data_IF_911918879917
#
_entry.id   IF_911918879917
#
_cell.length_a   1.000
_cell.length_b   1.000
_cell.length_c   1.000
_cell.angle_alpha   90.00
_cell.angle_beta   90.00
_cell.angle_gamma   90.00
#
_symmetry.space_group_name_H-M   'P 1'
#
loop_
_entity.id
_entity.type
_entity.pdbx_description
1 polymer ?
#
# COMPACT_ATOMS: atom_id res chain seq x y z
N UNK A 1 -0.22 -8.26 -20.66
CA UNK A 1 -0.64 -7.52 -19.19
C UNK A 1 1.29 -7.47 -18.94
N UNK A 2 1.31 -5.51 -18.57
CA UNK A 2 2.71 -5.40 -18.38
C UNK A 2 3.41 -6.02 -16.97
N UNK A 3 4.41 -5.91 -17.12
CA UNK A 3 4.83 -6.93 -15.74
C UNK A 3 5.07 -5.79 -14.85
N UNK A 4 4.54 -6.00 -13.11
CA UNK A 4 4.62 -5.27 -12.30
C UNK A 4 6.58 -5.60 -11.70
N UNK A 5 6.62 -3.68 -11.93
CA UNK A 5 8.34 -3.38 -11.59
C UNK A 5 8.07 -2.53 -10.20
N UNK A 6 9.60 -2.57 -8.98
CA UNK A 6 9.23 -2.01 -8.31
C UNK A 6 10.73 -1.45 -8.16
N UNK A 7 10.78 -0.14 -7.97
CA UNK A 7 11.94 0.87 -8.21
C UNK A 7 12.19 1.85 -6.94
N UNK A 8 13.39 1.90 -6.77
CA UNK A 8 13.66 2.49 -5.27
C UNK A 8 14.05 4.09 -5.86
N UNK A 9 13.83 4.76 -5.24
CA UNK A 9 13.25 6.42 -5.66
C UNK A 9 14.69 7.52 -4.81
N UNK A 10 14.34 6.93 -3.47
CA UNK A 10 15.17 7.32 -2.69
C UNK A 10 15.55 6.40 -1.08
N UNK A 11 15.90 7.09 -0.18
CA UNK A 11 16.00 5.85 1.01
C UNK A 11 14.98 5.53 1.79
N UNK A 12 13.96 5.97 1.24
CA UNK A 12 12.52 5.23 2.38
C UNK A 12 11.19 5.47 1.05
N UNK A 13 11.71 5.33 -0.75
CA UNK A 13 10.18 5.51 -1.34
C UNK A 13 10.50 4.92 -2.37
N UNK A 14 9.61 4.14 -2.68
CA UNK A 14 9.38 3.22 -3.91
C UNK A 14 8.45 3.85 -5.32
N UNK A 15 8.35 3.26 -6.51
CA UNK A 15 7.48 3.29 -7.06
C UNK A 15 7.39 1.80 -7.51
N UNK A 16 5.92 1.42 -7.92
CA UNK A 16 5.61 0.11 -7.95
C UNK A 16 4.09 0.75 -9.01
N UNK A 17 4.59 -0.16 -10.22
CA UNK A 17 3.84 0.26 -11.23
C UNK A 17 4.35 -1.29 -12.61
N UNK A 18 2.79 -1.40 -13.13
CA UNK A 18 1.69 -1.25 -12.31
C UNK A 18 0.91 -2.26 -11.75
N UNK A 19 -0.04 -1.41 -10.71
CA UNK A 19 -0.63 -2.13 -10.02
C UNK A 19 -2.23 -1.70 -9.95
N UNK A 20 -2.55 -2.56 -9.13
CA UNK A 20 -4.24 -2.21 -9.14
C UNK A 20 -4.73 -1.79 -7.54
N UNK A 21 -5.55 -0.94 -7.54
CA UNK A 21 -6.29 -0.08 -6.21
C UNK A 21 -7.73 -0.70 -5.97
N UNK A 22 -7.77 -0.84 -4.61
CA UNK A 22 -8.76 -1.39 -4.16
C UNK A 22 -9.62 -0.39 -2.66
N UNK A 23 -10.48 -0.28 -2.30
CA UNK A 23 -11.39 0.60 -1.03
C UNK A 23 -10.39 2.21 -1.25
N UNK A 24 -10.26 3.01 -2.53
CA UNK A 24 -9.91 3.74 -2.74
C UNK A 24 -10.56 5.10 -1.86
N UNK A 25 -9.80 5.69 -1.30
CA UNK A 25 -10.06 7.20 -0.52
C UNK A 25 -8.95 8.07 -0.83
N UNK A 26 -8.95 8.14 -2.10
CA UNK A 26 -8.02 9.73 -2.67
C UNK A 26 -8.46 10.62 -2.46
N UNK A 27 -10.29 11.18 -2.77
CA UNK A 27 -9.95 12.58 -2.89
C UNK A 27 -10.85 13.07 -1.44
N UNK A 28 -11.47 12.11 -0.74
CA UNK A 28 -11.64 12.45 0.89
C UNK A 28 -11.34 11.57 1.77
N UNK A 29 -11.02 11.74 3.18
CA UNK A 29 -10.19 10.92 3.66
C UNK A 29 -10.92 9.85 4.28
N UNK A 30 -10.50 8.56 4.73
CA UNK A 30 -11.90 7.73 5.21
C UNK A 30 -11.13 7.97 6.83
N UNK A 31 -12.36 7.66 7.66
CA UNK A 31 -12.69 7.56 8.86
C UNK A 31 -13.47 5.69 9.31
N UNK A 32 -12.07 5.30 10.61
CA UNK A 32 -13.06 4.24 10.90
C UNK A 32 -14.12 4.66 11.19
N UNK A 33 -15.05 3.13 11.82
CA UNK A 33 -16.48 3.04 12.47
C UNK A 33 -15.92 3.12 13.97
N UNK A 34 -16.34 4.45 15.06
CA UNK A 34 -16.26 4.75 16.30
C UNK A 34 -14.77 5.66 16.33
N UNK A 35 -14.59 5.91 15.54
CA UNK A 35 -13.48 7.03 15.42
C UNK A 35 -13.67 8.51 16.35
N UNK A 36 -12.95 9.12 16.89
CA UNK A 36 -12.96 10.07 17.72
C UNK A 36 -13.65 11.51 16.50
N UNK A 37 -15.31 12.06 17.33
CA UNK A 37 -15.66 13.00 16.55
C UNK A 37 -14.20 13.96 15.62
N UNK A 38 -13.24 14.49 16.22
CA UNK A 38 -12.54 15.16 15.79
C UNK A 38 -11.34 14.43 14.48
N UNK A 39 -11.24 13.09 14.90
CA UNK A 39 -10.30 12.64 14.18
C UNK A 39 -10.91 13.19 12.51
N UNK A 40 -9.83 13.79 11.53
CA UNK A 40 -9.52 14.11 10.36
C UNK A 40 -9.61 12.95 9.66
N UNK A 41 -9.38 11.41 9.46
CA UNK A 41 -9.37 10.17 9.01
C UNK A 41 -8.18 10.35 8.19
N UNK A 42 -7.86 9.42 7.15
CA UNK A 42 -6.55 9.23 6.47
C UNK A 42 -7.13 8.98 4.64
N UNK A 43 -6.61 9.38 3.88
CA UNK A 43 -6.48 9.42 2.60
C UNK A 43 -5.89 7.70 1.84
N UNK A 44 -6.72 6.68 1.84
CA UNK A 44 -6.07 5.36 2.22
C UNK A 44 -6.62 4.19 0.82
N UNK A 45 -6.20 3.11 0.26
CA UNK A 45 -5.88 2.51 -0.53
C UNK A 45 -5.14 0.97 0.14
N UNK A 46 -5.95 -0.16 -0.71
CA UNK A 46 -5.38 -1.48 -1.24
C UNK A 46 -4.79 -1.58 -2.13
N UNK A 47 -3.46 -1.88 -2.21
CA UNK A 47 -2.43 -2.05 -3.17
C UNK A 47 -2.64 -3.65 -3.66
N UNK A 48 -3.02 -3.98 -5.20
CA UNK A 48 -2.66 -5.66 -5.12
C UNK A 48 -2.22 -5.88 -5.97
N UNK A 49 -1.26 -6.94 -6.20
CA UNK A 49 -0.08 -7.31 -6.81
C UNK A 49 -0.25 -8.83 -6.89
N UNK A 50 -0.34 -8.96 -8.20
CA UNK A 50 -1.25 -10.49 -8.63
C UNK A 50 0.32 -11.44 -7.98
N UNK A 51 -0.28 -12.46 -7.81
CA UNK A 51 0.59 -13.71 -6.98
C UNK A 51 1.54 -13.93 -8.56
N UNK A 52 1.08 -13.97 -9.57
CA UNK A 52 2.21 -14.36 -10.73
C UNK A 52 3.25 -13.34 -10.58
N UNK A 53 3.06 -12.07 -10.47
CA UNK A 53 4.37 -11.49 -10.21
C UNK A 53 5.57 -11.37 -9.22
N UNK A 54 5.55 -12.69 -9.00
CA UNK A 54 6.71 -13.24 -8.09
C UNK A 54 8.09 -12.39 -7.73
N UNK A 55 8.68 -11.24 -9.17
CA UNK A 55 10.01 -11.20 -8.86
C UNK A 55 9.78 -9.51 -7.88
N UNK A 56 8.61 -8.72 -8.54
CA UNK A 56 7.30 -7.62 -7.71
C UNK A 56 7.83 -8.14 -6.19
N UNK A 57 7.18 -9.01 -5.99
CA UNK A 57 6.64 -9.76 -4.78
C UNK A 57 8.05 -9.34 -3.78
N UNK A 58 8.32 -10.22 -4.59
CA UNK A 58 10.28 -10.65 -3.24
C UNK A 58 10.68 -8.80 -3.19
N UNK A 59 10.80 -8.24 -4.28
CA UNK A 59 11.38 -6.86 -4.06
C UNK A 59 10.23 -6.52 -3.01
N UNK A 60 9.37 -6.22 -2.43
CA UNK A 60 8.82 -5.65 -1.76
C UNK A 60 8.66 -6.66 -0.42
N UNK A 61 9.06 -7.68 -0.30
CA UNK A 61 8.85 -8.60 0.82
C UNK A 61 10.35 -7.55 1.56
N UNK A 62 11.62 -7.74 0.39
CA UNK A 62 13.03 -7.13 0.65
C UNK A 62 12.89 -5.69 1.27
N UNK A 63 12.39 -5.08 0.95
CA UNK A 63 11.72 -3.67 1.11
C UNK A 63 11.19 -3.62 2.52
N UNK A 64 10.59 -4.74 3.15
CA UNK A 64 9.63 -4.57 4.30
C UNK A 64 10.79 -5.02 5.49
N UNK A 65 11.61 -6.22 4.91
CA UNK A 65 12.64 -6.61 5.77
C UNK A 65 13.80 -5.96 5.88
N UNK A 66 14.30 -4.81 4.98
CA UNK A 66 15.38 -3.76 5.46
C UNK A 66 14.61 -2.93 6.39
N UNK A 67 13.17 -2.15 6.35
CA UNK A 67 12.71 -1.58 6.93
C UNK A 67 12.74 -1.95 8.63
N UNK A 68 12.83 -3.43 8.92
CA UNK A 68 12.32 -4.18 10.05
C UNK A 68 14.07 -4.22 10.46
N UNK A 69 14.94 -4.30 10.02
CA UNK A 69 16.46 -4.50 10.27
C UNK A 69 16.78 -2.96 10.64
N UNK A 70 16.48 -2.05 9.93
CA UNK A 70 16.63 -0.38 10.28
C UNK A 70 15.82 -0.31 11.45
N UNK A 71 14.91 -0.83 11.76
CA UNK A 71 13.97 -0.79 13.00
C UNK A 71 14.59 -1.65 14.27
N UNK A 72 15.45 -2.91 13.97
CA UNK A 72 16.29 -3.59 15.08
C UNK A 72 17.05 -2.33 15.94
N UNK A 73 17.71 -1.65 14.73
CA UNK A 73 18.64 -0.81 15.72
C UNK A 73 18.53 0.31 16.57
N UNK A 74 16.98 1.08 15.62
CA UNK A 74 16.87 2.54 16.03
C UNK A 74 15.79 2.08 17.11
N UNK A 75 14.60 1.21 17.34
CA UNK A 75 13.12 1.60 17.85
C UNK A 75 13.52 0.31 18.63
N UNK A 76 13.98 -0.97 18.39
CA UNK A 76 13.70 -2.28 19.25
C UNK A 76 14.77 -2.97 20.05
N UNK A 77 16.08 -2.03 20.19
CA UNK A 77 16.98 -2.24 20.81
C UNK A 77 17.94 -3.19 20.48
N UNK A 78 18.04 -3.79 19.47
CA UNK A 78 18.59 -4.86 18.84
C UNK A 78 18.27 -5.94 18.17
N UNK A 79 16.59 -6.34 18.98
CA UNK A 79 15.89 -7.06 18.54
C UNK A 79 14.49 -7.07 17.97
N UNK A 80 13.97 -7.66 16.67
CA UNK A 80 13.06 -7.32 16.22
C UNK A 80 12.03 -8.37 17.00
N UNK A 81 11.04 -8.06 17.38
CA UNK A 81 9.82 -8.41 18.02
C UNK A 81 9.18 -9.82 17.09
N UNK A 82 8.82 -10.99 17.48
CA UNK A 82 8.72 -11.94 16.51
C UNK A 82 7.20 -11.85 16.39
N UNK A 83 6.37 -10.88 16.81
CA UNK A 83 4.79 -10.75 16.55
C UNK A 83 4.47 -9.42 15.64
N UNK A 84 5.90 -9.28 15.21
CA UNK A 84 5.83 -7.80 14.14
C UNK A 84 5.21 -7.93 12.85
N UNK A 85 3.84 -7.43 13.09
CA UNK A 85 3.21 -7.32 11.71
C UNK A 85 3.73 -6.95 10.37
N UNK A 86 3.88 -7.63 9.20
CA UNK A 86 4.38 -7.34 7.82
C UNK A 86 3.15 -6.31 7.37
N UNK A 87 3.51 -5.40 6.65
CA UNK A 87 2.25 -4.81 5.77
C UNK A 87 2.20 -5.70 4.51
N UNK A 88 2.66 -6.32 4.36
CA UNK A 88 2.39 -7.40 3.09
C UNK A 88 1.27 -8.61 3.46
N UNK A 89 0.38 -8.52 2.59
CA UNK A 89 -0.17 -9.88 3.27
C UNK A 89 -1.23 -10.24 2.12
N UNK A 90 -1.14 -12.35 2.58
CA UNK A 90 -1.94 -12.55 1.16
C UNK A 90 -3.57 -12.05 0.70
N UNK A 91 -3.77 -12.21 -0.24
CA UNK A 91 -5.65 -11.36 0.03
C UNK A 91 -6.46 -12.73 -0.10
N UNK A 92 -5.88 -14.12 -0.70
CA UNK A 92 -6.97 -15.24 0.12
C UNK A 92 -7.33 -15.10 1.66
N UNK A 93 -6.54 -14.79 2.80
CA UNK A 93 -6.78 -14.84 4.32
C UNK A 93 -7.80 -13.65 4.06
N UNK A 94 -8.31 -12.53 3.13
CA UNK A 94 -8.72 -11.75 3.38
C UNK A 94 -10.29 -12.40 3.30
N UNK A 95 -10.95 -11.40 4.52
CA UNK A 95 -12.47 -11.96 4.38
C UNK A 95 -13.37 -10.67 3.73
N UNK A 96 -14.23 -11.15 2.93
CA UNK A 96 -15.22 -10.71 1.65
C UNK A 96 -14.25 -10.17 0.79
N UNK A 97 -12.76 -10.53 0.86
CA UNK A 97 -12.16 -9.90 -0.62
C UNK A 97 -12.56 -10.09 -1.75
N UNK A 98 -13.11 -11.22 -2.36
CA UNK A 98 -13.50 -11.56 -3.49
C UNK A 98 -12.00 -12.62 -3.93
N UNK A 99 -12.34 -12.74 -5.50
CA UNK A 99 -11.73 -13.09 -6.31
C UNK A 99 -10.08 -12.51 -7.11
N UNK A 100 -10.53 -11.07 -6.92
CA UNK A 100 -9.27 -10.13 -6.95
C UNK A 100 -8.18 -10.25 -5.62
N UNK A 101 -8.53 -10.35 -4.21
CA UNK A 101 -7.84 -10.36 -3.47
C UNK A 101 -7.15 -11.84 -3.32
N UNK A 102 -8.44 -12.97 -3.99
CA UNK A 102 -7.72 -14.42 -3.38
C UNK A 102 -6.15 -14.81 -4.58
N UNK A 103 -6.30 -14.23 -5.51
CA UNK A 103 -5.23 -14.55 -6.66
C UNK A 103 -4.00 -13.30 -6.13
N UNK A 104 -3.66 -12.36 -5.12
CA UNK A 104 -3.11 -11.23 -4.79
C UNK A 104 -2.53 -11.31 -3.64
N UNK A 105 -1.04 -10.83 -3.92
CA UNK A 105 -0.88 -10.44 -2.32
C UNK A 105 -1.09 -8.44 -2.24
N UNK A 106 -1.36 -8.31 -1.30
CA UNK A 106 -1.68 -6.76 -0.79
C UNK A 106 -1.34 -6.01 0.06
N UNK A 107 -1.09 -4.49 0.45
CA UNK A 107 -0.88 -3.84 1.61
C UNK A 107 -1.72 -2.99 1.26
N UNK A 108 -1.67 -2.16 2.68
CA UNK A 108 -2.47 -0.78 2.50
C UNK A 108 -1.59 -0.04 2.52
N UNK A 109 -2.08 1.52 1.98
CA UNK A 109 -1.10 2.55 1.75
C UNK A 109 -2.02 4.07 2.34
N UNK A 110 -1.13 4.83 3.03
CA UNK A 110 -2.24 5.53 3.77
C UNK A 110 -1.36 7.14 3.48
N UNK A 111 -2.19 8.21 3.90
CA UNK A 111 -1.29 9.55 4.18
C UNK A 111 -2.37 10.67 4.74
N UNK A 112 -1.86 11.29 5.86
CA UNK A 112 -2.91 11.85 6.49
C UNK A 112 -3.08 13.49 5.72
N UNK A 113 -2.05 13.59 4.33
CA UNK A 113 -2.23 14.74 3.23
C UNK A 113 -2.87 14.55 1.97
N UNK A 114 -3.59 14.75 0.89
CA UNK A 114 -3.96 14.21 -0.18
C UNK A 114 -2.84 13.94 -0.82
N UNK A 115 -2.94 12.58 -1.47
CA UNK A 115 -2.46 12.34 -2.85
C UNK A 115 -2.72 13.16 -3.82
N UNK A 116 -1.71 13.19 -4.58
CA UNK A 116 -2.09 13.91 -5.83
C UNK A 116 -2.35 12.85 -6.77
N UNK A 117 -3.04 12.57 -7.62
CA UNK A 117 -3.07 11.69 -8.69
C UNK A 117 -3.39 12.77 -10.13
N UNK A 118 -2.58 11.62 -11.21
CA UNK A 118 -2.28 12.14 -12.38
C UNK A 118 -3.03 11.36 -13.03
N UNK A 119 -3.46 11.92 -14.35
CA UNK A 119 -3.77 11.36 -15.64
C UNK A 119 -2.75 11.00 -16.51
N UNK A 120 -3.19 10.26 -17.58
CA UNK A 120 -1.90 9.75 -18.43
C UNK A 120 -0.83 10.99 -19.22
N UNK A 121 -1.37 12.09 -19.27
CA UNK A 121 -1.00 13.50 -19.97
C UNK A 121 -0.07 14.31 -18.78
N UNK A 122 -0.21 13.07 -17.51
CA UNK A 122 0.52 13.99 -16.35
C UNK A 122 0.13 15.58 -15.80
N UNK A 123 -0.88 15.53 -15.86
CA UNK A 123 -2.05 16.98 -15.43
C UNK A 123 -3.06 16.15 -14.10
N UNK A 124 -2.68 16.73 -13.21
CA UNK A 124 -3.30 16.20 -12.09
C UNK A 124 -4.93 16.09 -12.12
N UNK A 125 -5.88 15.52 -11.61
CA UNK A 125 -7.00 15.20 -11.75
C UNK A 125 -7.71 15.02 -10.11
N UNK A 126 -9.03 15.84 -9.86
CA UNK A 126 -9.31 16.22 -8.64
C UNK A 126 -10.87 15.67 -8.96
N UNK A 127 -11.11 15.57 -9.87
CA UNK A 127 -12.72 14.94 -9.82
C UNK A 127 -12.78 13.36 -9.80
N UNK A 128 -13.43 13.08 -8.98
CA UNK A 128 -13.87 11.66 -8.27
C UNK A 128 -13.82 10.66 -9.76
N UNK A 129 -14.81 11.29 -10.06
CA UNK A 129 -15.76 10.41 -10.87
C UNK A 129 -14.75 10.49 -12.69
N UNK A 130 -13.60 11.15 -12.40
CA UNK A 130 -12.23 10.78 -13.44
C UNK A 130 -11.41 9.45 -12.63
N UNK A 131 -11.37 9.77 -11.50
CA UNK A 131 -10.60 8.82 -10.98
C UNK A 131 -10.75 7.81 -10.28
N UNK A 132 -12.17 7.20 -9.91
CA UNK A 132 -12.54 6.36 -9.95
C UNK A 132 -13.53 5.15 -11.08
#
# INVERSE_FOLDING_TARGET
>A
MAKVQVTKTNRNSYVISPVRLSYTHLTEPYRSDGAAPNDPGKYTTAVLIPKTETEAIAAIQAAVEEAAQKGKATVWGGRIPGNLKRPLRDGSEKDNGGEAYENAMFFNASSKNRVPVYGRNGIPISDPEQIY
#
